data_IF_119194622293
#
_entry.id   IF_119194622293
#
_cell.length_a   1.000
_cell.length_b   1.000
_cell.length_c   1.000
_cell.angle_alpha   90.00
_cell.angle_beta   90.00
_cell.angle_gamma   90.00
#
_symmetry.space_group_name_H-M   'P 1'
#
loop_
_entity.id
_entity.type
_entity.pdbx_description
1 polymer ?
#
# COMPACT_ATOMS: atom_id res chain seq x y z
N UNK A 1 -13.09 -29.60 27.57
CA UNK A 1 -13.22 -28.06 28.50
C UNK A 1 -11.40 -27.75 28.61
N UNK A 2 -11.14 -27.10 27.50
CA UNK A 2 -9.84 -26.25 27.66
C UNK A 2 -9.75 -25.16 27.82
N UNK A 3 -8.98 -25.00 29.14
CA UNK A 3 -8.87 -23.81 30.14
C UNK A 3 -7.45 -22.94 28.54
N UNK A 4 -8.70 -21.49 28.30
CA UNK A 4 -7.93 -21.19 27.31
C UNK A 4 -6.97 -20.01 28.85
N UNK A 5 -5.44 -20.23 28.38
CA UNK A 5 -4.91 -18.81 29.18
C UNK A 5 -4.29 -17.87 28.27
N UNK A 6 -5.37 -16.79 29.50
CA UNK A 6 -5.37 -15.32 29.19
C UNK A 6 -3.76 -14.81 29.63
N UNK A 7 -3.45 -13.85 29.41
CA UNK A 7 -2.03 -13.06 28.80
C UNK A 7 -3.11 -11.49 29.53
N UNK A 8 -2.66 -11.50 30.87
CA UNK A 8 -2.68 -10.00 31.49
C UNK A 8 -1.64 -9.09 31.22
N UNK A 9 -2.23 -8.17 31.17
CA UNK A 9 -1.16 -6.97 30.76
C UNK A 9 -0.48 -6.60 32.47
N UNK A 10 1.06 -6.49 32.67
CA UNK A 10 1.54 -6.45 33.78
C UNK A 10 1.43 -4.52 34.20
N UNK A 11 1.19 -4.17 33.32
CA UNK A 11 1.72 -2.01 33.59
C UNK A 11 0.37 -1.81 34.75
N UNK A 12 0.90 -0.82 35.50
CA UNK A 12 -0.20 -0.64 36.41
C UNK A 12 -1.35 0.19 35.74
N UNK A 13 -2.90 -0.23 36.20
CA UNK A 13 -3.65 0.55 35.40
C UNK A 13 -4.30 0.09 34.04
N UNK A 14 -3.56 -0.92 33.85
CA UNK A 14 -4.16 -1.56 32.56
C UNK A 14 -4.94 -3.19 32.27
N UNK A 15 -6.49 -3.01 32.56
CA UNK A 15 -6.67 -4.37 32.56
C UNK A 15 -7.03 -5.12 31.52
N UNK A 16 -6.19 -4.91 30.63
CA UNK A 16 -6.00 -5.47 28.59
C UNK A 16 -5.32 -7.06 29.36
N UNK A 17 -6.50 -7.73 28.17
CA UNK A 17 -5.99 -9.20 28.27
C UNK A 17 -6.06 -9.72 27.02
N UNK A 18 -5.17 -10.35 26.52
CA UNK A 18 -4.81 -10.67 25.19
C UNK A 18 -4.26 -12.62 25.15
N UNK A 19 -5.31 -13.18 24.45
CA UNK A 19 -4.75 -14.80 23.84
C UNK A 19 -3.45 -15.41 23.66
N UNK A 20 -2.88 -14.52 22.96
CA UNK A 20 -1.73 -14.69 22.25
C UNK A 20 -0.48 -13.75 22.44
N UNK A 21 0.79 -13.85 22.89
CA UNK A 21 1.92 -12.96 23.29
C UNK A 21 2.34 -11.95 22.41
N UNK A 22 2.09 -12.49 21.38
CA UNK A 22 2.08 -11.20 19.53
C UNK A 22 1.04 -10.32 20.20
N UNK A 23 -0.45 -10.82 20.30
CA UNK A 23 -1.60 -9.45 20.66
C UNK A 23 -1.07 -8.62 21.60
N UNK A 24 -0.49 -9.49 22.94
CA UNK A 24 0.24 -8.72 24.10
C UNK A 24 1.01 -7.74 23.68
N UNK A 25 2.37 -8.17 22.76
CA UNK A 25 3.42 -7.20 22.42
C UNK A 25 2.66 -6.15 21.05
N UNK A 26 1.32 -6.03 20.61
CA UNK A 26 1.08 -5.19 19.65
C UNK A 26 0.12 -3.97 20.58
N UNK A 27 -0.35 -4.43 21.45
CA UNK A 27 -1.39 -3.69 22.67
C UNK A 27 0.34 -2.97 23.61
N UNK A 28 0.92 -3.23 24.10
CA UNK A 28 1.92 -2.35 24.70
C UNK A 28 2.68 -1.53 23.59
N UNK A 29 2.82 -1.86 22.41
CA UNK A 29 2.84 -0.66 20.98
C UNK A 29 2.07 0.70 20.85
N UNK A 30 0.90 0.17 21.02
CA UNK A 30 -0.62 0.82 21.02
C UNK A 30 -0.62 1.99 22.25
N UNK A 31 -0.84 0.71 23.33
CA UNK A 31 -1.07 1.73 24.28
C UNK A 31 -0.07 2.57 25.86
N UNK A 32 1.05 1.51 25.39
CA UNK A 32 2.03 2.02 26.29
C UNK A 32 3.28 2.43 25.67
N UNK A 33 3.09 3.12 24.09
CA UNK A 33 4.22 3.53 23.89
C UNK A 33 4.94 4.96 24.64
N UNK A 34 5.90 5.31 25.13
CA UNK A 34 6.65 6.08 25.45
C UNK A 34 6.01 6.58 27.27
N UNK A 35 5.05 5.61 27.94
CA UNK A 35 4.86 5.11 28.98
C UNK A 35 5.83 5.14 29.98
N UNK A 36 6.07 6.15 30.94
CA UNK A 36 7.31 6.21 31.98
C UNK A 36 7.47 4.69 33.36
N UNK A 37 6.10 4.34 33.45
CA UNK A 37 5.88 3.00 34.28
C UNK A 37 5.62 1.98 33.60
N UNK A 38 5.98 1.95 32.53
CA UNK A 38 5.98 0.50 31.67
C UNK A 38 7.11 -0.24 31.90
N UNK A 39 6.73 -1.26 32.33
CA UNK A 39 7.45 -2.31 33.07
C UNK A 39 6.76 -4.01 32.40
N UNK A 40 7.51 -4.37 32.02
CA UNK A 40 7.23 -5.89 31.44
C UNK A 40 8.22 -7.12 30.94
N UNK A 41 7.65 -8.47 31.48
CA UNK A 41 8.98 -9.41 31.38
C UNK A 41 8.86 -9.71 30.14
N UNK A 42 9.83 -9.90 29.29
CA UNK A 42 10.23 -11.37 28.26
C UNK A 42 9.18 -12.21 27.71
N UNK A 43 8.58 -12.88 27.06
CA UNK A 43 7.83 -13.07 26.72
C UNK A 43 8.26 -15.07 26.54
N UNK A 44 9.64 -15.16 26.56
CA UNK A 44 10.17 -16.17 26.08
C UNK A 44 11.30 -16.46 27.19
N UNK A 45 12.07 -15.44 27.75
CA UNK A 45 12.65 -15.58 28.93
C UNK A 45 12.64 -14.61 29.96
N UNK A 46 12.95 -14.90 31.06
CA UNK A 46 13.63 -14.02 32.56
C UNK A 46 13.49 -12.74 32.88
N UNK A 47 13.70 -11.97 31.11
CA UNK A 47 14.24 -10.77 31.48
C UNK A 47 13.31 -9.73 31.31
N UNK A 48 13.19 -8.72 31.96
CA UNK A 48 13.14 -7.51 32.28
C UNK A 48 12.98 -6.35 31.78
N UNK A 49 11.99 -5.79 30.79
CA UNK A 49 11.99 -3.77 30.05
C UNK A 49 11.06 -3.25 30.90
N UNK A 50 11.93 -1.75 30.69
CA UNK A 50 11.34 -0.76 30.74
C UNK A 50 10.74 0.00 29.76
N UNK A 51 11.13 -0.27 28.26
CA UNK A 51 10.22 0.13 27.35
C UNK A 51 9.94 -0.44 26.49
N UNK A 52 8.53 -0.39 25.98
CA UNK A 52 8.08 -1.54 24.86
C UNK A 52 9.19 -1.83 23.80
N UNK A 53 9.79 -0.70 22.88
CA UNK A 53 11.06 -0.82 22.32
C UNK A 53 12.12 -1.53 22.38
N UNK A 54 12.13 -1.66 23.69
CA UNK A 54 13.57 -2.40 24.26
C UNK A 54 13.18 -3.73 24.37
N UNK A 55 11.74 -4.23 24.57
CA UNK A 55 11.57 -5.65 25.17
C UNK A 55 11.44 -5.95 23.24
N UNK A 56 10.34 -5.75 22.48
CA UNK A 56 10.33 -6.01 20.70
C UNK A 56 11.77 -6.06 20.42
N UNK A 57 12.90 -5.20 20.66
CA UNK A 57 14.29 -5.52 20.15
C UNK A 57 14.93 -6.52 20.86
N UNK A 58 14.78 -6.40 21.91
CA UNK A 58 15.37 -7.84 22.21
C UNK A 58 14.58 -9.09 22.14
N UNK A 59 12.94 -9.35 21.76
CA UNK A 59 12.76 -10.68 21.34
C UNK A 59 12.91 -11.01 19.39
N UNK A 60 13.08 -9.35 18.76
CA UNK A 60 13.63 -9.81 17.71
C UNK A 60 15.04 -9.99 17.15
N UNK A 61 15.96 -9.92 18.33
CA UNK A 61 17.29 -10.35 18.92
C UNK A 61 17.82 -12.04 19.11
N UNK A 62 16.57 -12.33 20.16
CA UNK A 62 17.22 -13.14 20.89
C UNK A 62 16.03 -14.19 20.74
N UNK A 63 14.75 -14.10 20.24
CA UNK A 63 13.59 -14.98 20.28
C UNK A 63 12.67 -14.44 18.84
N UNK A 64 13.53 -15.21 18.09
CA UNK A 64 13.69 -14.74 16.43
C UNK A 64 12.60 -15.39 15.99
N UNK A 65 11.75 -16.45 16.38
CA UNK A 65 10.64 -17.48 16.22
C UNK A 65 8.98 -16.85 16.99
N UNK A 66 9.57 -15.80 17.40
CA UNK A 66 8.52 -15.29 18.39
C UNK A 66 7.43 -14.63 17.19
N UNK A 67 7.57 -14.31 16.22
CA UNK A 67 6.90 -13.55 15.42
C UNK A 67 6.45 -14.61 13.86
N UNK A 68 7.10 -15.89 13.75
CA UNK A 68 6.66 -16.42 13.00
C UNK A 68 5.31 -17.37 13.45
N UNK A 69 4.55 -17.23 12.85
CA UNK A 69 3.16 -18.07 12.66
C UNK A 69 2.76 -18.95 11.54
N UNK A 70 2.72 -19.98 11.66
CA UNK A 70 2.55 -21.07 10.86
C UNK A 70 4.08 -21.57 10.46
N UNK A 71 4.50 -22.52 10.56
CA UNK A 71 5.56 -23.45 9.74
C UNK A 71 6.04 -24.93 11.15
N UNK A 72 5.65 -24.82 11.88
CA UNK A 72 6.52 -26.06 12.66
C UNK A 72 5.42 -27.05 13.04
N UNK A 73 5.21 -28.05 11.92
CA UNK A 73 4.58 -29.05 11.81
C UNK A 73 5.87 -30.15 11.30
N UNK A 74 6.70 -30.85 12.38
CA UNK A 74 7.34 -31.94 12.21
C UNK A 74 8.89 -31.87 12.43
N UNK A 75 10.22 -31.70 13.31
CA UNK A 75 10.85 -32.65 13.30
C UNK A 75 11.88 -32.56 14.49
N UNK A 76 12.07 -33.57 15.54
CA UNK A 76 12.46 -33.00 16.80
C UNK A 76 13.57 -32.79 17.33
N UNK A 77 12.95 -32.13 18.27
CA UNK A 77 14.34 -31.64 19.35
C UNK A 77 15.92 -33.01 19.68
N UNK A 78 16.73 -32.05 18.91
CA UNK A 78 17.96 -32.44 19.56
C UNK A 78 19.03 -31.34 20.48
N UNK A 79 18.60 -31.92 21.95
CA UNK A 79 19.34 -31.21 23.00
C UNK A 79 21.09 -31.09 23.11
N UNK A 80 21.32 -29.75 23.07
CA UNK A 80 22.97 -29.90 23.55
C UNK A 80 23.50 -28.17 23.74
N UNK A 81 24.25 -27.86 24.71
CA UNK A 81 24.05 -27.17 26.09
C UNK A 81 25.00 -26.24 26.07
N UNK A 82 24.35 -24.99 27.38
CA UNK A 82 24.89 -23.53 27.62
C UNK A 82 26.49 -24.12 27.39
N UNK A 83 27.21 -22.87 27.28
CA UNK A 83 28.04 -22.13 28.15
C UNK A 83 27.97 -20.60 28.73
N UNK A 84 28.81 -20.25 29.65
CA UNK A 84 28.70 -19.06 30.43
C UNK A 84 29.15 -17.75 30.13
N UNK A 85 28.32 -16.46 30.30
CA UNK A 85 28.64 -15.07 30.15
C UNK A 85 30.50 -14.80 30.26
N UNK A 86 30.43 -13.87 29.54
CA UNK A 86 31.12 -12.90 29.98
C UNK A 86 30.95 -11.09 29.22
N UNK A 87 30.54 -10.34 29.91
CA UNK A 87 30.20 -9.06 29.40
C UNK A 87 31.87 -8.32 28.88
N UNK A 88 31.59 -7.21 28.23
CA UNK A 88 32.20 -6.20 28.12
C UNK A 88 31.37 -4.97 26.81
N UNK A 89 30.93 -3.94 26.87
CA UNK A 89 30.26 -2.46 25.90
C UNK A 89 31.52 -2.40 24.62
N UNK A 90 30.83 -1.94 23.38
CA UNK A 90 30.94 -1.03 23.04
C UNK A 90 29.93 -1.21 21.70
N UNK A 91 29.44 0.09 21.07
CA UNK A 91 28.35 0.45 20.30
C UNK A 91 29.48 0.02 18.81
N UNK A 92 28.29 -0.68 17.71
CA UNK A 92 28.58 0.19 16.35
C UNK A 92 26.74 -0.84 15.72
N UNK A 93 26.74 -0.14 14.53
CA UNK A 93 25.80 -0.11 14.15
C UNK A 93 24.71 -1.03 13.08
N UNK A 94 23.13 -0.97 13.59
CA UNK A 94 22.32 -1.96 12.66
C UNK A 94 22.55 -2.51 11.60
N UNK A 95 23.36 -3.41 11.82
CA UNK A 95 23.02 -4.55 10.18
C UNK A 95 22.08 -5.81 10.72
N UNK A 96 20.80 -5.38 10.98
CA UNK A 96 20.19 -6.86 10.99
C UNK A 96 20.24 -7.67 10.45
N UNK A 97 20.78 -8.76 11.32
CA UNK A 97 21.06 -10.33 10.96
C UNK A 97 19.61 -11.10 10.55
N UNK A 98 19.86 -11.17 8.79
CA UNK A 98 18.74 -12.23 8.58
C UNK A 98 19.53 -12.98 7.35
N UNK A 99 20.33 -13.82 7.83
CA UNK A 99 21.19 -14.66 7.55
C UNK A 99 21.14 -16.06 8.59
N UNK A 100 19.73 -16.77 8.46
CA UNK A 100 20.09 -17.98 9.09
C UNK A 100 19.15 -19.06 8.16
N UNK A 101 20.23 -19.60 7.04
CA UNK A 101 19.84 -20.99 6.30
C UNK A 101 21.44 -21.13 5.76
N UNK A 102 22.44 -22.08 6.89
CA UNK A 102 23.00 -23.03 6.08
C UNK A 102 22.96 -23.88 7.37
N UNK A 103 22.16 -24.73 7.09
CA UNK A 103 22.16 -26.14 7.39
C UNK A 103 21.29 -26.86 5.63
N UNK A 104 22.03 -27.30 5.03
CA UNK A 104 21.97 -28.58 4.06
C UNK A 104 21.13 -27.87 3.32
N UNK A 105 21.10 -27.31 2.05
CA UNK A 105 20.56 -26.38 0.72
C UNK A 105 19.44 -27.77 -0.25
N UNK A 106 18.62 -27.90 0.10
CA UNK A 106 17.97 -28.53 -0.82
C UNK A 106 17.17 -27.55 -1.69
N UNK A 107 17.07 -28.44 -3.18
CA UNK A 107 16.88 -27.73 -4.49
C UNK A 107 15.28 -26.80 -4.05
N UNK A 108 14.77 -27.19 -3.11
CA UNK A 108 13.51 -26.32 -3.20
C UNK A 108 13.70 -25.12 -2.52
N UNK A 109 15.01 -24.94 -1.64
CA UNK A 109 15.39 -23.83 -0.43
C UNK A 109 16.04 -22.85 -1.85
N UNK A 110 16.54 -23.35 -2.50
CA UNK A 110 16.61 -22.49 -4.12
C UNK A 110 16.33 -21.74 -4.76
N UNK A 111 14.85 -22.19 -4.54
CA UNK A 111 14.16 -21.66 -5.50
C UNK A 111 12.98 -20.49 -4.75
N UNK A 112 12.87 -20.99 -3.34
CA UNK A 112 12.12 -20.03 -2.17
C UNK A 112 12.89 -18.94 -1.93
N UNK A 113 14.39 -19.46 -2.05
CA UNK A 113 15.29 -17.85 -1.93
C UNK A 113 15.52 -16.76 -2.83
N UNK A 114 15.91 -17.71 -4.23
CA UNK A 114 15.62 -16.61 -5.16
C UNK A 114 14.01 -15.61 -5.55
N UNK A 115 12.82 -16.47 -5.06
CA UNK A 115 11.50 -15.60 -4.87
C UNK A 115 12.08 -14.82 -3.83
N UNK A 116 12.43 -14.81 -2.60
CA UNK A 116 12.48 -14.01 -1.46
C UNK A 116 13.45 -13.11 -1.81
N UNK A 117 14.37 -12.84 -2.58
CA UNK A 117 15.72 -11.80 -2.77
C UNK A 117 14.76 -10.97 -4.02
N UNK A 118 14.09 -11.84 -4.88
CA UNK A 118 13.25 -10.83 -6.27
C UNK A 118 12.34 -10.13 -5.19
N UNK A 119 11.87 -10.56 -3.84
CA UNK A 119 10.74 -9.81 -3.40
C UNK A 119 11.16 -8.46 -2.95
N UNK A 120 12.52 -8.60 -1.69
CA UNK A 120 13.03 -7.47 -1.59
C UNK A 120 13.52 -6.09 -2.50
N UNK A 121 13.67 -7.09 -3.92
CA UNK A 121 14.84 -6.34 -4.83
C UNK A 121 13.35 -5.32 -5.29
N UNK A 122 11.84 -6.01 -5.57
CA UNK A 122 10.79 -5.33 -6.42
C UNK A 122 10.33 -4.52 -5.15
N UNK A 123 10.65 -4.58 -4.11
CA UNK A 123 9.89 -3.63 -2.80
C UNK A 123 11.02 -2.35 -2.52
N UNK A 124 12.51 -2.76 -2.85
CA UNK A 124 12.93 -1.22 -2.86
C UNK A 124 12.92 -0.70 -4.24
N UNK A 125 12.70 -1.68 -4.92
CA UNK A 125 12.41 -0.39 -6.15
C UNK A 125 11.12 0.25 -6.09
N UNK A 126 10.01 -0.08 -5.67
CA UNK A 126 8.76 0.40 -4.81
C UNK A 126 8.90 1.32 -4.25
N UNK A 127 9.65 1.55 -3.52
CA UNK A 127 9.83 2.14 -2.28
C UNK A 127 10.38 3.53 -3.01
N UNK A 128 11.50 3.33 -3.77
CA UNK A 128 12.11 4.13 -4.50
C UNK A 128 11.61 5.22 -5.19
N UNK A 129 10.43 4.52 -6.01
CA UNK A 129 9.19 5.40 -6.98
C UNK A 129 8.32 6.38 -5.76
N UNK A 130 7.86 5.36 -5.03
CA UNK A 130 6.80 6.00 -4.28
C UNK A 130 7.01 6.89 -2.97
N UNK A 131 8.19 6.74 -2.12
CA UNK A 131 8.55 7.28 -1.14
C UNK A 131 9.72 8.19 -1.74
N UNK A 132 10.20 8.50 -2.94
CA UNK A 132 11.34 9.22 -3.26
C UNK A 132 11.12 9.78 -4.45
N UNK A 133 10.09 9.20 -5.25
CA UNK A 133 9.49 9.70 -6.26
C UNK A 133 10.02 9.81 -7.81
N UNK A 134 11.35 8.86 -7.48
CA UNK A 134 12.33 8.34 -8.50
C UNK A 134 11.61 7.58 -10.08
N UNK A 135 11.35 8.63 -10.91
CA UNK A 135 10.95 8.28 -12.18
C UNK A 135 11.50 6.77 -12.87
N UNK A 136 11.74 6.40 -13.81
CA UNK A 136 12.07 5.42 -14.52
C UNK A 136 13.17 5.75 -15.06
N UNK A 137 14.15 6.53 -15.01
CA UNK A 137 15.39 6.50 -15.72
C UNK A 137 15.63 6.99 -14.32
N UNK A 138 15.84 7.62 -13.48
CA UNK A 138 16.75 7.15 -12.27
C UNK A 138 16.72 5.90 -11.28
N UNK A 139 15.27 5.07 -11.51
CA UNK A 139 15.36 3.77 -11.00
C UNK A 139 16.39 3.00 -12.12
N UNK A 140 16.53 3.04 -13.25
CA UNK A 140 17.48 2.04 -13.86
C UNK A 140 18.67 2.30 -13.91
N UNK A 141 19.30 3.84 -13.08
CA UNK A 141 20.41 4.27 -12.50
C UNK A 141 21.35 3.47 -11.45
N UNK A 142 19.94 3.77 -10.54
CA UNK A 142 20.04 3.20 -9.08
C UNK A 142 20.41 1.75 -9.44
N UNK A 143 19.67 0.92 -10.13
CA UNK A 143 20.02 -0.62 -10.74
C UNK A 143 20.66 -0.51 -11.31
N UNK A 144 21.63 -0.13 -11.96
CA UNK A 144 22.56 -0.39 -12.49
C UNK A 144 24.19 -0.26 -11.23
N UNK A 145 24.00 1.06 -10.50
CA UNK A 145 24.84 1.27 -10.05
C UNK A 145 24.61 0.07 -8.65
N UNK A 146 23.57 0.19 -8.24
CA UNK A 146 23.19 -1.10 -6.95
C UNK A 146 23.74 -2.51 -7.70
N UNK A 147 23.44 -2.57 -8.23
CA UNK A 147 24.10 -4.15 -9.47
C UNK A 147 25.41 -4.25 -9.40
N UNK A 148 26.15 -2.97 -10.23
CA UNK A 148 27.70 -2.73 -10.11
C UNK A 148 28.29 -2.95 -8.44
N UNK A 149 27.31 -2.06 -8.23
CA UNK A 149 28.45 -2.15 -6.41
C UNK A 149 28.19 -3.85 -5.46
N UNK A 150 26.92 -4.39 -5.64
CA UNK A 150 26.33 -5.37 -4.69
C UNK A 150 27.66 -6.50 -5.60
N UNK A 151 27.93 -6.98 -7.09
CA UNK A 151 29.18 -7.64 -7.71
C UNK A 151 30.42 -7.32 -7.41
N UNK A 152 30.85 -6.23 -6.92
CA UNK A 152 32.17 -5.67 -6.00
C UNK A 152 32.04 -6.51 -4.77
N UNK A 153 31.76 -5.94 -3.91
CA UNK A 153 30.99 -6.26 -2.59
C UNK A 153 31.25 -8.00 -2.79
N UNK A 154 30.52 -8.64 -3.24
CA UNK A 154 30.70 -10.09 -3.34
C UNK A 154 32.10 -10.54 -4.04
N UNK A 155 32.15 -9.57 -4.81
CA UNK A 155 33.66 -10.14 -5.63
C UNK A 155 35.21 -10.19 -4.49
N UNK A 156 34.88 -9.16 -3.72
CA UNK A 156 35.87 -8.89 -2.55
C UNK A 156 35.46 -9.64 -1.20
N UNK A 157 34.64 -10.37 -0.88
CA UNK A 157 34.34 -10.83 -0.07
C UNK A 157 35.03 -12.98 -0.23
N UNK A 158 34.34 -12.87 -1.56
CA UNK A 158 35.05 -14.32 -2.13
C UNK A 158 36.77 -14.06 -2.53
N UNK A 159 37.22 -13.12 -2.71
CA UNK A 159 38.15 -13.07 -2.98
C UNK A 159 39.14 -13.27 -1.21
N UNK A 160 38.47 -12.80 -0.15
CA UNK A 160 38.93 -12.64 1.04
C UNK A 160 39.04 -14.10 1.47
N UNK A 161 37.42 -14.95 1.52
CA UNK A 161 37.20 -15.95 1.77
C UNK A 161 38.68 -17.06 1.15
N UNK A 162 38.86 -16.90 0.18
CA UNK A 162 39.39 -17.87 -1.16
C UNK A 162 40.73 -17.34 -0.21
N UNK A 163 41.78 -16.24 -0.07
CA UNK A 163 42.90 -16.05 0.39
C UNK A 163 43.16 -16.85 2.24
N UNK A 164 42.03 -16.29 2.85
CA UNK A 164 41.49 -17.41 4.16
C UNK A 164 41.80 -18.96 4.27
N UNK A 165 41.15 -19.18 3.31
CA UNK A 165 41.35 -21.18 2.81
C UNK A 165 42.31 -20.89 2.56
N UNK A 166 43.11 -20.78 1.72
CA UNK A 166 44.50 -20.84 0.93
C UNK A 166 45.58 -20.59 1.92
N UNK A 167 45.43 -19.68 3.35
CA UNK A 167 46.10 -19.53 4.31
C UNK A 167 45.94 -20.54 5.70
N UNK A 168 44.93 -20.85 5.05
CA UNK A 168 44.34 -22.22 6.41
C UNK A 168 44.84 -23.80 5.39
N UNK A 169 45.40 -23.96 4.78
CA UNK A 169 46.14 -24.70 3.64
C UNK A 169 44.76 -25.96 3.09
N UNK A 170 43.56 -25.36 3.13
CA UNK A 170 42.56 -25.87 2.01
C UNK A 170 43.35 -26.02 0.91
N UNK A 171 42.91 -27.08 0.08
CA UNK A 171 43.10 -27.67 -1.38
C UNK A 171 41.93 -27.46 -1.84
N UNK A 172 41.00 -27.21 -1.18
CA UNK A 172 39.90 -27.34 -2.47
C UNK A 172 38.94 -25.54 -2.67
N UNK A 173 39.94 -24.64 -2.97
CA UNK A 173 39.59 -23.49 -3.22
C UNK A 173 38.90 -23.47 -4.72
N UNK A 174 39.54 -24.42 -5.68
CA UNK A 174 38.63 -24.93 -6.95
C UNK A 174 37.50 -25.07 -7.18
N UNK A 175 36.66 -25.20 -5.76
CA UNK A 175 35.69 -25.38 -5.87
C UNK A 175 34.50 -24.12 -5.56
N UNK A 176 35.25 -23.03 -5.58
CA UNK A 176 34.83 -21.45 -5.30
C UNK A 176 35.37 -20.63 -6.20
N UNK A 177 36.30 -21.32 -7.27
CA UNK A 177 37.10 -20.62 -8.35
C UNK A 177 35.88 -20.08 -9.22
N UNK A 178 34.96 -21.09 -9.70
CA UNK A 178 33.76 -21.28 -10.65
C UNK A 178 33.03 -19.84 -10.39
N UNK A 179 32.72 -19.44 -8.99
CA UNK A 179 31.52 -18.11 -8.56
C UNK A 179 32.75 -17.07 -8.78
N UNK A 180 33.98 -17.24 -8.10
CA UNK A 180 34.30 -16.01 -8.62
C UNK A 180 34.58 -15.40 -9.95
N UNK A 181 34.60 -16.39 -11.31
CA UNK A 181 34.53 -16.26 -12.32
C UNK A 181 33.39 -15.77 -13.03
N UNK A 182 32.41 -16.59 -12.15
CA UNK A 182 30.52 -16.02 -12.44
C UNK A 182 30.37 -14.59 -12.26
N UNK A 183 31.02 -14.18 -11.42
CA UNK A 183 30.57 -12.84 -10.67
C UNK A 183 31.59 -11.60 -11.54
N UNK A 184 32.76 -11.97 -12.26
CA UNK A 184 33.82 -11.24 -12.81
C UNK A 184 33.29 -11.60 -14.58
N UNK A 185 32.11 -12.40 -15.14
CA UNK A 185 31.71 -12.64 -16.13
C UNK A 185 30.36 -11.34 -16.21
N UNK A 186 30.24 -11.37 -17.68
CA UNK A 186 28.75 -10.91 -18.53
C UNK A 186 27.16 -11.68 -18.15
N UNK A 187 27.78 -12.65 -16.90
CA UNK A 187 26.59 -13.72 -16.64
C UNK A 187 26.62 -13.58 -15.19
N UNK A 188 27.02 -12.29 -14.37
CA UNK A 188 27.04 -12.36 -13.24
C UNK A 188 25.55 -12.36 -12.62
N UNK A 189 24.64 -12.47 -11.51
CA UNK A 189 23.43 -12.94 -11.23
C UNK A 189 22.87 -11.17 -10.70
N UNK A 190 22.01 -10.56 -10.73
CA UNK A 190 21.69 -9.50 -11.19
C UNK A 190 20.41 -9.61 -10.31
N UNK A 191 20.62 -8.51 -8.74
CA UNK A 191 19.78 -8.76 -7.91
C UNK A 191 18.22 -8.56 -8.45
N UNK A 192 18.33 -7.33 -9.57
CA UNK A 192 16.94 -7.12 -10.59
C UNK A 192 16.36 -7.80 -11.28
N UNK A 193 16.82 -9.18 -11.53
CA UNK A 193 16.41 -10.19 -13.01
C UNK A 193 15.08 -10.22 -12.94
N UNK A 194 14.97 -9.40 -14.26
CA UNK A 194 13.12 -9.59 -14.36
C UNK A 194 12.32 -8.79 -13.45
N UNK A 195 12.97 -7.79 -13.47
CA UNK A 195 12.98 -6.45 -12.80
C UNK A 195 13.11 -5.04 -12.99
N UNK A 196 13.92 -5.37 -14.48
CA UNK A 196 14.45 -4.34 -15.23
C UNK A 196 13.97 -3.45 -16.45
N UNK A 197 12.48 -3.66 -16.80
CA UNK A 197 11.91 -2.89 -17.10
C UNK A 197 10.56 -2.74 -16.74
N UNK A 198 9.90 -1.00 -16.61
CA UNK A 198 8.70 -0.71 -15.75
C UNK A 198 7.57 -1.82 -16.03
N UNK A 199 7.40 -2.35 -17.44
CA UNK A 199 6.39 -3.11 -17.84
C UNK A 199 6.44 -4.40 -16.71
N UNK A 200 7.74 -5.30 -16.48
CA UNK A 200 7.82 -6.19 -15.69
C UNK A 200 7.96 -5.97 -14.35
N UNK A 201 7.85 -5.01 -13.67
CA UNK A 201 8.43 -4.39 -12.71
C UNK A 201 6.39 -4.58 -11.90
N UNK A 202 6.09 -3.59 -13.48
CA UNK A 202 4.10 -3.68 -13.32
C UNK A 202 3.33 -5.15 -12.91
N UNK A 203 4.07 -5.82 -13.93
CA UNK A 203 3.12 -7.40 -13.67
C UNK A 203 4.14 -8.38 -12.36
N UNK A 204 4.94 -7.62 -11.91
CA UNK A 204 5.57 -8.39 -10.58
C UNK A 204 4.40 -7.61 -9.48
N UNK A 205 4.42 -6.39 -9.26
CA UNK A 205 3.85 -5.76 -8.56
C UNK A 205 2.16 -6.16 -8.70
N UNK A 206 1.72 -6.27 -9.39
CA UNK A 206 0.10 -6.42 -9.60
C UNK A 206 -0.02 -8.12 -9.50
N UNK A 207 1.32 -9.13 -9.63
CA UNK A 207 0.68 -10.65 -9.40
C UNK A 207 1.16 -10.57 -7.83
N UNK A 208 2.25 -10.13 -7.12
CA UNK A 208 2.86 -10.25 -5.88
C UNK A 208 2.51 -9.14 -4.66
N UNK A 209 1.97 -7.85 -5.09
CA UNK A 209 1.93 -7.23 -4.06
C UNK A 209 0.40 -6.87 -4.06
N UNK A 210 -0.16 -7.42 -5.25
CA UNK A 210 -1.74 -6.82 -4.95
C UNK A 210 -1.86 -5.28 -5.95
N UNK A 211 -0.63 -4.75 -6.53
CA UNK A 211 -1.31 -3.51 -7.71
C UNK A 211 -2.66 -3.50 -8.25
N UNK A 212 -3.42 -2.89 -8.14
CA UNK A 212 -4.68 -2.84 -8.93
C UNK A 212 -4.22 -1.92 -9.99
N UNK A 213 -4.43 -2.52 -11.35
CA UNK A 213 -3.98 -1.56 -12.45
C UNK A 213 -4.89 -1.07 -13.13
N UNK A 214 -4.72 0.31 -13.98
CA UNK A 214 -5.69 1.01 -14.09
C UNK A 214 -6.33 0.30 -15.62
N UNK A 215 -7.49 0.41 -15.89
CA UNK A 215 -8.13 0.06 -17.12
C UNK A 215 -8.36 1.13 -17.85
N UNK A 216 -8.46 1.19 -19.65
CA UNK A 216 -8.50 1.83 -20.58
C UNK A 216 -10.18 1.65 -20.87
N UNK A 217 -10.91 3.08 -21.01
CA UNK A 217 -12.50 2.87 -21.15
C UNK A 217 -12.62 4.09 -22.44
N UNK A 218 -12.65 2.92 -23.61
CA UNK A 218 -12.91 3.38 -25.04
C UNK A 218 -14.31 4.85 -25.22
N UNK A 219 -14.04 6.17 -25.20
CA UNK A 219 -15.60 6.94 -25.53
C UNK A 219 -16.34 6.65 -26.80
N UNK A 220 -17.99 6.55 -26.44
CA UNK A 220 -18.84 6.30 -27.71
C UNK A 220 -18.71 7.37 -29.15
N UNK A 221 -18.16 6.92 -30.15
CA UNK A 221 -18.25 7.68 -31.23
C UNK A 221 -19.64 8.35 -31.25
N UNK A 222 -19.23 10.03 -31.38
CA UNK A 222 -20.41 10.76 -31.80
C UNK A 222 -20.59 11.00 -33.43
N UNK A 223 -22.04 11.75 -33.44
CA UNK A 223 -22.20 12.24 -34.78
C UNK A 223 -21.34 12.71 -35.61
N UNK A 224 -21.04 13.93 -34.48
CA UNK A 224 -20.03 15.15 -35.14
C UNK A 224 -18.46 14.53 -35.82
N UNK A 225 -18.33 12.96 -35.09
CA UNK A 225 -16.72 12.65 -35.38
C UNK A 225 -16.96 12.08 -36.63
N UNK A 226 -18.34 11.80 -37.65
CA UNK A 226 -18.49 11.72 -38.79
C UNK A 226 -18.51 13.31 -39.85
N UNK A 227 -17.32 13.58 -40.24
CA UNK A 227 -17.16 14.73 -40.62
C UNK A 227 -17.75 15.42 -42.02
N UNK A 228 -18.13 16.67 -42.08
CA UNK A 228 -18.49 16.95 -43.55
C UNK A 228 -18.04 15.43 -45.05
N UNK A 229 -18.50 15.68 -45.43
CA UNK A 229 -18.66 14.70 -46.73
C UNK A 229 -18.06 15.72 -47.95
N UNK A 230 -17.18 16.74 -47.39
CA UNK A 230 -16.48 17.84 -48.09
C UNK A 230 -15.16 16.85 -49.26
N UNK A 231 -14.45 16.39 -48.61
CA UNK A 231 -13.40 15.16 -48.88
C UNK A 231 -13.47 13.98 -49.15
N UNK A 232 -13.77 13.72 -50.33
CA UNK A 232 -13.83 12.32 -51.02
C UNK A 232 -13.11 11.58 -50.23
N UNK A 233 -12.27 11.45 -48.94
CA UNK A 233 -11.51 10.90 -48.50
C UNK A 233 -11.81 10.27 -47.19
N UNK A 234 -11.54 9.03 -46.69
CA UNK A 234 -11.86 8.20 -45.61
C UNK A 234 -11.42 9.03 -44.65
N UNK A 235 -12.43 9.35 -43.85
CA UNK A 235 -11.84 9.98 -42.54
C UNK A 235 -11.93 8.87 -41.12
N UNK A 236 -10.61 8.47 -40.74
CA UNK A 236 -10.33 7.67 -39.55
C UNK A 236 -10.75 8.63 -38.55
N UNK A 237 -11.97 7.80 -37.75
CA UNK A 237 -11.99 8.54 -36.58
C UNK A 237 -10.49 7.62 -35.37
N UNK A 238 -10.61 9.17 -34.92
CA UNK A 238 -9.33 9.08 -33.70
C UNK A 238 -9.83 8.62 -32.26
N UNK A 239 -9.93 7.25 -32.28
CA UNK A 239 -10.28 6.23 -30.86
C UNK A 239 -9.62 7.13 -29.63
N UNK A 240 -11.00 7.82 -28.47
CA UNK A 240 -10.81 8.58 -27.72
C UNK A 240 -11.05 7.24 -26.48
N UNK A 241 -10.12 7.56 -25.91
CA UNK A 241 -10.20 6.93 -24.37
C UNK A 241 -9.77 7.69 -22.92
N UNK A 242 -10.25 7.36 -21.53
CA UNK A 242 -9.73 7.62 -20.73
C UNK A 242 -9.27 6.51 -19.49
N UNK A 243 -9.05 7.07 -18.41
CA UNK A 243 -7.99 5.84 -17.72
C UNK A 243 -9.29 5.81 -16.59
N UNK A 244 -9.55 4.76 -15.96
CA UNK A 244 -10.37 4.39 -14.45
C UNK A 244 -9.62 3.23 -14.08
N UNK A 245 -9.53 3.34 -12.37
CA UNK A 245 -8.97 2.79 -11.59
C UNK A 245 -10.10 1.96 -11.31
N UNK A 246 -10.51 0.51 -10.86
CA UNK A 246 -11.84 0.43 -10.49
C UNK A 246 -12.04 0.05 -9.15
N UNK A 247 -12.96 0.47 -8.50
CA UNK A 247 -13.41 1.01 -7.39
C UNK A 247 -13.87 -0.27 -6.66
N UNK A 248 -14.13 -1.36 -6.66
CA UNK A 248 -14.09 -2.25 -5.83
C UNK A 248 -12.93 -2.85 -6.01
N UNK A 249 -12.40 -3.39 -6.58
CA UNK A 249 -10.40 -3.65 -5.97
C UNK A 249 -10.04 -2.84 -4.87
N UNK A 250 -10.25 -1.56 -5.57
CA UNK A 250 -9.74 -0.92 -4.42
C UNK A 250 -10.15 -0.92 -2.98
N UNK A 251 -11.37 -0.85 -2.56
CA UNK A 251 -12.68 -0.71 -1.40
C UNK A 251 -11.98 -2.27 -0.80
N UNK A 252 -11.63 -3.55 -1.40
CA UNK A 252 -11.48 -5.13 -1.42
C UNK A 252 -10.04 -4.79 -0.54
N UNK A 253 -9.18 -4.04 -0.92
CA UNK A 253 -7.81 -3.85 -0.49
C UNK A 253 -7.94 -3.20 0.85
N UNK A 254 -8.61 -2.03 0.44
CA UNK A 254 -8.64 -0.98 1.81
C UNK A 254 -9.77 -1.64 3.19
N UNK A 255 -10.03 -2.65 2.81
CA UNK A 255 -11.19 -2.87 3.76
C UNK A 255 -10.78 -4.37 4.16
N UNK A 256 -9.62 -4.95 3.85
CA UNK A 256 -8.98 -5.87 4.46
C UNK A 256 -7.52 -5.78 5.17
N UNK A 257 -7.14 -4.09 5.27
CA UNK A 257 -6.46 -3.60 6.44
C UNK A 257 -7.37 -3.70 7.78
N UNK A 258 -6.75 -4.38 8.58
CA UNK A 258 -7.18 -4.27 9.89
C UNK A 258 -7.73 -2.78 10.72
N UNK A 259 -7.00 -1.80 10.59
CA UNK A 259 -7.21 -0.86 11.36
C UNK A 259 -8.07 0.34 10.48
N UNK A 260 -8.50 -0.02 9.27
CA UNK A 260 -9.59 0.76 8.36
C UNK A 260 -10.50 -0.45 8.10
N UNK A 261 -10.97 -1.21 8.36
CA UNK A 261 -12.24 -2.03 8.91
C UNK A 261 -12.80 -2.27 10.11
N UNK A 262 -12.06 -1.71 11.19
CA UNK A 262 -11.77 -1.96 12.54
C UNK A 262 -12.71 -0.99 12.86
N UNK A 263 -12.26 0.61 11.58
CA UNK A 263 -12.89 1.77 12.40
C UNK A 263 -13.90 2.42 11.44
N UNK A 264 -14.40 1.14 10.45
CA UNK A 264 -15.24 1.43 9.15
C UNK A 264 -16.68 0.39 10.08
N UNK A 265 -16.48 -0.50 10.63
CA UNK A 265 -17.62 -1.30 11.17
C UNK A 265 -17.38 -0.91 12.86
N UNK A 266 -16.67 0.17 13.63
CA UNK A 266 -17.37 -0.03 14.87
C UNK A 266 -17.82 1.10 14.81
N UNK A 267 -19.05 1.28 16.14
CA UNK A 267 -19.39 2.81 16.69
C UNK A 267 -18.83 3.52 16.94
N UNK A 268 -19.06 4.73 16.52
CA UNK A 268 -18.63 6.08 16.92
C UNK A 268 -19.26 6.66 18.03
N UNK A 269 -18.40 6.86 18.79
CA UNK A 269 -18.84 8.23 20.04
C UNK A 269 -19.95 9.39 19.48
N UNK A 270 -21.05 9.32 20.38
CA UNK A 270 -22.00 10.46 20.04
C UNK A 270 -22.11 11.25 21.16
N UNK A 271 -22.00 12.51 20.68
CA UNK A 271 -21.85 13.50 22.00
C UNK A 271 -23.38 14.10 22.02
N UNK A 272 -24.15 13.84 23.17
CA UNK A 272 -25.80 14.34 22.91
C UNK A 272 -26.24 15.49 22.36
N UNK A 273 -24.79 16.42 22.69
CA UNK A 273 -25.31 18.10 22.62
C UNK A 273 -24.29 18.56 21.39
N UNK A 274 -23.83 17.86 20.48
CA UNK A 274 -23.05 18.59 19.30
C UNK A 274 -22.78 17.45 18.17
N UNK A 275 -23.25 18.25 17.09
CA UNK A 275 -23.01 17.53 15.90
C UNK A 275 -21.64 16.99 15.15
N UNK A 276 -20.91 15.78 15.68
CA UNK A 276 -19.48 15.85 15.58
C UNK A 276 -19.38 14.72 14.06
N UNK A 277 -20.20 14.11 13.79
CA UNK A 277 -20.14 13.14 12.73
C UNK A 277 -21.24 13.60 11.59
N UNK A 278 -20.63 12.55 10.37
CA UNK A 278 -21.95 12.90 9.27
C UNK A 278 -23.19 11.67 9.95
N UNK A 279 -23.46 10.81 10.59
CA UNK A 279 -24.32 10.37 11.05
C UNK A 279 -25.08 10.86 12.03
N UNK A 280 -24.74 11.90 12.81
CA UNK A 280 -25.58 13.21 13.86
C UNK A 280 -26.53 13.49 12.67
N UNK A 281 -26.32 13.90 11.38
CA UNK A 281 -27.09 14.36 10.15
C UNK A 281 -28.60 13.68 9.73
N UNK A 282 -29.27 14.55 9.77
CA UNK A 282 -30.57 14.42 9.20
C UNK A 282 -30.59 13.50 7.52
N UNK A 283 -29.59 13.70 6.61
CA UNK A 283 -28.92 13.19 5.98
C UNK A 283 -28.59 11.56 5.29
N UNK A 284 -28.29 11.11 6.68
CA UNK A 284 -27.97 9.93 7.18
C UNK A 284 -29.10 9.54 7.55
N UNK A 285 -29.34 10.17 8.89
CA UNK A 285 -30.58 9.36 9.67
C UNK A 285 -31.68 9.25 9.42
N UNK A 286 -32.48 10.20 8.30
CA UNK A 286 -33.32 9.74 7.13
C UNK A 286 -33.15 8.88 5.72
N UNK A 287 -31.72 8.60 6.11
CA UNK A 287 -31.63 7.46 4.68
C UNK A 287 -32.23 6.17 4.72
N UNK A 288 -32.59 5.46 4.06
CA UNK A 288 -33.42 3.94 4.42
C UNK A 288 -32.13 2.74 3.65
N UNK A 289 -31.04 3.73 3.41
CA UNK A 289 -29.46 2.27 3.55
C UNK A 289 -29.16 2.18 4.47
N UNK A 290 -28.89 3.32 5.26
CA UNK A 290 -28.28 3.90 6.66
C UNK A 290 -28.80 3.17 7.26
N UNK A 291 -30.45 3.42 7.86
CA UNK A 291 -31.38 3.32 8.53
C UNK A 291 -31.10 0.98 8.57
N UNK A 292 -31.23 0.92 7.55
CA UNK A 292 -31.20 -1.14 7.15
C UNK A 292 -30.22 -1.25 7.64
N UNK A 293 -28.86 -0.70 7.19
CA UNK A 293 -27.06 -0.72 7.67
C UNK A 293 -26.01 0.21 8.06
N UNK A 294 -26.36 0.50 9.20
CA UNK A 294 -25.73 1.96 10.06
C UNK A 294 -24.37 1.58 9.28
N UNK A 295 -23.62 0.55 9.48
CA UNK A 295 -22.44 0.54 9.47
C UNK A 295 -21.74 0.65 7.36
N UNK A 296 -23.04 1.03 6.86
CA UNK A 296 -22.72 0.70 5.51
C UNK A 296 -21.28 1.94 5.11
N UNK A 297 -21.00 1.67 4.02
CA UNK A 297 -19.86 2.53 3.33
C UNK A 297 -20.02 3.81 3.27
N UNK A 298 -19.63 4.95 3.78
CA UNK A 298 -19.82 6.29 3.08
C UNK A 298 -18.36 6.66 2.12
N UNK A 299 -18.77 6.88 1.08
CA UNK A 299 -17.96 7.17 -0.24
C UNK A 299 -17.62 8.66 -0.49
N UNK A 300 -16.55 9.26 0.40
CA UNK A 300 -16.80 11.02 -0.23
C UNK A 300 -15.80 10.90 -1.17
N UNK A 301 -16.40 11.49 -2.75
CA UNK A 301 -16.26 12.13 -4.27
C UNK A 301 -15.55 13.32 -4.18
N UNK A 302 -14.25 13.79 -4.52
CA UNK A 302 -13.65 14.74 -4.63
C UNK A 302 -12.95 14.43 -5.83
N UNK A 303 -13.64 15.84 -6.87
CA UNK A 303 -13.08 16.55 -8.30
C UNK A 303 -12.39 17.52 -8.30
N UNK A 304 -11.49 17.29 -8.96
CA UNK A 304 -10.19 18.29 -9.20
C UNK A 304 -9.36 18.27 -10.23
N UNK A 305 -9.22 19.57 -10.89
CA UNK A 305 -8.88 19.74 -12.13
C UNK A 305 -7.42 20.68 -12.55
N UNK A 306 -6.42 19.65 -13.27
CA UNK A 306 -5.25 19.96 -13.07
C UNK A 306 -4.70 20.32 -14.76
N UNK A 307 -3.92 21.35 -14.50
CA UNK A 307 -3.22 21.87 -15.85
C UNK A 307 -1.79 21.67 -16.18
N UNK A 308 -1.54 20.57 -16.86
CA UNK A 308 -0.19 19.97 -16.58
C UNK A 308 0.95 20.80 -17.17
N UNK A 309 0.51 21.85 -18.47
CA UNK A 309 1.76 23.08 -18.99
C UNK A 309 1.14 24.34 -18.39
N UNK A 310 2.15 25.19 -17.88
CA UNK A 310 1.95 26.32 -17.94
C UNK A 310 2.62 26.83 -19.42
N UNK A 311 1.45 27.00 -20.15
CA UNK A 311 2.41 27.42 -21.26
C UNK A 311 1.58 29.02 -21.59
N UNK A 312 2.71 29.79 -22.08
CA UNK A 312 1.99 30.94 -23.03
C UNK A 312 1.31 30.81 -24.27
N UNK A 313 0.13 30.89 -24.43
CA UNK A 313 -0.18 30.75 -26.06
C UNK A 313 -1.99 30.14 -25.77
N UNK A 314 -2.35 30.65 -27.07
CA UNK A 314 -3.99 30.27 -27.37
C UNK A 314 -4.36 28.81 -27.79
N UNK A 315 -3.54 27.83 -27.60
CA UNK A 315 -3.82 26.29 -27.75
C UNK A 315 -3.90 25.82 -26.60
N UNK A 316 -3.86 26.22 -25.32
CA UNK A 316 -3.28 26.09 -24.25
C UNK A 316 -4.48 25.11 -23.52
N UNK A 317 -5.43 25.18 -23.80
CA UNK A 317 -6.79 24.79 -23.13
C UNK A 317 -7.13 23.52 -23.12
N UNK A 318 -6.24 22.91 -24.04
CA UNK A 318 -6.90 20.98 -24.25
C UNK A 318 -6.11 20.09 -23.49
N UNK A 319 -5.31 20.60 -22.75
CA UNK A 319 -4.22 19.52 -21.57
C UNK A 319 -4.72 19.78 -20.43
N UNK A 320 -5.73 20.02 -20.14
CA UNK A 320 -6.63 20.52 -18.63
C UNK A 320 -6.96 18.28 -18.19
N UNK A 321 -6.86 18.25 -17.25
CA UNK A 321 -6.95 16.80 -17.17
C UNK A 321 -8.08 17.19 -15.59
N UNK A 322 -8.87 16.28 -15.46
CA UNK A 322 -9.82 16.14 -14.12
C UNK A 322 -9.60 14.88 -13.40
N UNK A 323 -9.23 14.79 -12.50
CA UNK A 323 -8.98 13.76 -11.75
C UNK A 323 -10.24 13.46 -10.58
N UNK A 324 -10.85 12.24 -10.58
CA UNK A 324 -11.94 12.02 -9.56
C UNK A 324 -11.18 10.98 -8.34
N UNK A 325 -11.55 11.54 -7.49
CA UNK A 325 -11.16 10.44 -6.28
C UNK A 325 -11.77 10.35 -5.17
N UNK A 326 -11.66 9.06 -4.54
CA UNK A 326 -12.44 8.81 -3.39
C UNK A 326 -11.82 8.85 -1.95
N UNK A 327 -12.25 9.13 -1.06
CA UNK A 327 -12.04 8.53 0.57
C UNK A 327 -13.07 8.14 1.06
N UNK A 328 -13.12 7.46 2.35
CA UNK A 328 -13.99 6.23 3.02
C UNK A 328 -14.37 7.45 4.06
N UNK A 329 -15.97 8.11 4.07
CA UNK A 329 -16.32 8.79 5.20
C UNK A 329 -16.10 8.24 6.84
N UNK A 330 -16.48 7.09 6.82
CA UNK A 330 -16.06 6.66 7.73
C UNK A 330 -15.19 6.18 9.15
N UNK A 331 -13.99 6.63 8.49
CA UNK A 331 -12.97 7.01 9.15
C UNK A 331 -12.75 8.38 9.74
N UNK A 332 -12.10 8.32 10.99
CA UNK A 332 -11.80 9.64 11.40
C UNK A 332 -11.30 10.98 11.09
N UNK A 333 -11.95 11.86 11.03
CA UNK A 333 -11.27 13.18 10.22
C UNK A 333 -10.04 12.89 10.55
N UNK A 334 -9.00 12.74 11.14
CA UNK A 334 -7.47 12.38 11.46
C UNK A 334 -6.95 11.95 10.67
N UNK A 335 -7.68 10.67 10.45
CA UNK A 335 -7.26 9.96 9.29
C UNK A 335 -7.55 10.52 7.52
N UNK A 336 -8.53 10.65 7.63
CA UNK A 336 -9.34 11.09 6.20
C UNK A 336 -8.28 12.57 5.11
N UNK A 337 -7.81 13.23 6.09
CA UNK A 337 -6.95 14.25 6.28
C UNK A 337 -5.63 14.14 5.35
N UNK A 338 -5.31 12.50 5.87
CA UNK A 338 -4.21 11.71 5.46
C UNK A 338 -3.86 12.20 3.81
N UNK A 339 -3.13 12.10 3.06
CA UNK A 339 -2.72 11.96 1.57
C UNK A 339 -3.19 10.47 1.53
N UNK A 340 -2.77 9.58 2.16
CA UNK A 340 -2.51 7.97 2.00
C UNK A 340 -4.15 7.68 1.69
N UNK A 341 -4.98 8.21 2.34
CA UNK A 341 -6.37 7.90 2.14
C UNK A 341 -7.20 8.50 1.34
N UNK A 342 -6.30 9.40 0.66
CA UNK A 342 -7.37 9.67 -1.21
C UNK A 342 -6.52 9.22 -2.35
N UNK A 343 -7.39 8.15 -2.64
CA UNK A 343 -7.72 6.93 -3.61
C UNK A 343 -7.63 7.46 -4.76
N UNK A 344 -7.30 7.45 -5.89
CA UNK A 344 -8.05 7.59 -7.51
C UNK A 344 -8.55 6.78 -7.83
N UNK A 345 -10.07 7.08 -8.74
CA UNK A 345 -10.94 6.90 -9.80
C UNK A 345 -10.73 6.82 -11.22
N UNK A 346 -10.86 8.06 -11.74
CA UNK A 346 -10.54 8.04 -12.80
C UNK A 346 -9.68 9.49 -13.30
N UNK A 347 -9.46 9.66 -14.14
CA UNK A 347 -8.73 10.55 -15.06
C UNK A 347 -8.82 10.72 -16.44
N UNK A 348 -9.86 11.68 -16.68
CA UNK A 348 -10.16 12.09 -18.31
C UNK A 348 -9.85 13.73 -18.91
N UNK A 349 -9.62 13.84 -19.91
CA UNK A 349 -9.31 15.63 -20.21
C UNK A 349 -10.62 16.38 -20.11
N UNK A 350 -10.56 17.67 -19.76
CA UNK A 350 -11.30 18.51 -19.52
C UNK A 350 -12.16 19.08 -20.66
N UNK A 351 -11.57 18.80 -22.27
CA UNK A 351 -12.30 18.44 -23.25
C UNK A 351 -13.49 17.55 -23.56
N UNK A 352 -13.12 16.45 -22.55
CA UNK A 352 -13.80 15.25 -23.08
C UNK A 352 -15.24 15.45 -22.14
N UNK A 353 -15.43 16.26 -21.06
CA UNK A 353 -16.28 16.22 -20.19
C UNK A 353 -17.10 17.43 -21.27
N UNK A 354 -16.39 18.46 -21.79
CA UNK A 354 -17.35 19.07 -22.61
C UNK A 354 -18.21 19.05 -23.30
N UNK A 355 -17.43 17.55 -24.27
CA UNK A 355 -18.12 16.61 -25.33
C UNK A 355 -18.77 15.42 -25.09
N UNK A 356 -18.82 14.94 -24.31
CA UNK A 356 -19.28 13.72 -24.01
C UNK A 356 -20.13 13.59 -22.98
N UNK A 357 -20.32 14.87 -22.14
CA UNK A 357 -20.68 15.07 -20.29
C UNK A 357 -20.01 14.28 -19.34
N UNK A 358 -20.04 14.71 -18.43
CA UNK A 358 -19.60 13.86 -16.78
C UNK A 358 -20.48 13.00 -16.89
N UNK A 359 -21.92 12.69 -17.07
CA UNK A 359 -22.33 11.60 -17.24
C UNK A 359 -21.88 10.37 -17.51
N UNK A 360 -21.38 10.36 -19.00
CA UNK A 360 -20.79 9.74 -19.57
C UNK A 360 -19.23 9.08 -19.11
N UNK A 361 -18.61 10.19 -18.11
CA UNK A 361 -17.04 10.01 -17.69
C UNK A 361 -17.42 9.01 -16.31
N UNK A 362 -18.08 9.48 -15.79
CA UNK A 362 -18.75 9.29 -14.33
C UNK A 362 -19.23 7.92 -14.53
N UNK A 363 -19.95 7.50 -15.79
CA UNK A 363 -20.90 6.02 -15.52
C UNK A 363 -19.95 5.10 -14.93
N UNK A 364 -18.31 4.78 -14.78
CA UNK A 364 -18.07 3.33 -14.37
C UNK A 364 -17.70 3.20 -12.78
N UNK A 365 -18.05 4.68 -12.29
CA UNK A 365 -17.69 5.06 -10.74
C UNK A 365 -19.00 4.89 -10.06
N UNK A 366 -20.05 5.14 -10.81
CA UNK A 366 -21.85 5.56 -10.27
C UNK A 366 -22.13 4.47 -10.52
N UNK A 367 -22.27 3.46 -11.54
CA UNK A 367 -22.39 2.57 -11.57
C UNK A 367 -21.97 0.68 -10.88
N UNK A 368 -20.63 0.97 -10.17
CA UNK A 368 -20.06 0.47 -9.43
C UNK A 368 -20.97 0.74 -7.53
N UNK A 369 -21.04 2.26 -7.71
CA UNK A 369 -21.18 2.37 -6.43
C UNK A 369 -22.84 2.27 -6.10
N UNK A 370 -23.69 1.74 -7.67
CA UNK A 370 -25.18 1.41 -7.48
C UNK A 370 -25.00 0.33 -6.96
N UNK A 371 -24.20 -0.54 -7.05
CA UNK A 371 -24.12 -2.08 -7.04
C UNK A 371 -23.69 -2.16 -5.29
N UNK A 372 -22.81 -1.28 -5.21
CA UNK A 372 -21.93 -1.45 -3.09
C UNK A 372 -23.97 -1.21 -2.77
N UNK A 373 -24.46 -0.32 -3.47
CA UNK A 373 -25.98 0.37 -2.24
C UNK A 373 -26.76 -0.80 -2.37
N UNK A 374 -26.90 -2.06 -3.41
CA UNK A 374 -27.59 -3.07 -2.97
C UNK A 374 -26.89 -3.84 -2.60
N UNK A 375 -25.64 -3.81 -2.31
CA UNK A 375 -25.00 -4.78 -1.25
C UNK A 375 -24.05 -5.70 -2.46
N UNK A 376 -22.91 -6.00 -2.23
CA UNK A 376 -21.83 -6.83 -2.61
C UNK A 376 -21.30 -7.64 -1.95
N UNK A 377 -20.76 -8.93 -2.29
CA UNK A 377 -20.26 -10.30 -1.59
C UNK A 377 -18.69 -9.66 -1.77
N UNK A 378 -18.31 -9.19 -0.91
CA UNK A 378 -16.63 -9.00 -0.67
C UNK A 378 -15.96 -9.87 0.24
N UNK A 379 -15.03 -10.92 -0.30
CA UNK A 379 -13.92 -11.98 0.48
C UNK A 379 -12.99 -10.71 1.23
N UNK A 380 -13.26 -10.48 2.81
CA UNK A 380 -12.42 -9.35 3.55
C UNK A 380 -11.92 -10.50 4.58
N UNK A 381 -10.60 -10.69 5.02
CA UNK A 381 -9.55 -11.23 5.70
C UNK A 381 -10.24 -13.10 5.55
N UNK A 382 -10.48 -13.75 4.03
CA UNK A 382 -10.99 -14.65 4.52
C UNK A 382 -12.45 -15.23 4.57
N UNK A 383 -13.15 -14.20 4.59
CA UNK A 383 -14.62 -14.12 5.34
C UNK A 383 -15.41 -13.74 3.82
N UNK A 384 -16.51 -14.25 3.42
CA UNK A 384 -17.47 -13.21 2.10
C UNK A 384 -18.30 -13.21 3.13
N UNK A 385 -18.44 -11.36 2.83
CA UNK A 385 -19.37 -10.77 3.85
C UNK A 385 -20.02 -9.80 2.95
N UNK A 386 -21.13 -9.61 3.13
CA UNK A 386 -21.76 -8.43 2.15
C UNK A 386 -22.13 -7.22 2.67
N UNK A 387 -21.06 -6.36 1.62
CA UNK A 387 -21.16 -5.02 2.10
C UNK A 387 -21.51 -3.70 1.18
N UNK A 388 -22.44 -2.95 2.31
CA UNK A 388 -23.62 -2.06 1.76
C UNK A 388 -22.72 -0.51 2.13
N UNK A 389 -22.94 0.68 0.84
CA UNK A 389 -22.63 1.65 0.86
C UNK A 389 -23.08 2.36 -0.08
N UNK A 390 -22.94 4.08 0.08
CA UNK A 390 -23.56 4.71 -0.94
C UNK A 390 -22.27 6.22 -1.10
N UNK A 391 -23.22 6.71 -1.97
CA UNK A 391 -21.95 8.68 -2.14
C UNK A 391 -22.64 9.05 -0.94
N UNK A 392 -22.02 9.62 0.28
CA UNK A 392 -22.54 10.91 0.91
C UNK A 392 -22.05 12.45 1.00
N UNK A 393 -20.60 12.45 0.26
CA UNK A 393 -20.34 13.99 0.07
C UNK A 393 -19.63 13.53 -1.51
N UNK A 394 -20.06 15.13 -2.25
CA UNK A 394 -19.27 14.80 -3.62
C UNK A 394 -18.65 16.48 -3.59
N UNK A 395 -17.13 16.29 -3.35
CA UNK A 395 -16.61 18.13 -3.56
C UNK A 395 -15.93 18.11 -4.73
N UNK A 396 -15.65 19.58 -4.76
CA UNK A 396 -15.18 19.57 -6.31
C UNK A 396 -14.88 21.62 -5.96
N UNK A 397 -14.04 21.93 -6.89
CA UNK A 397 -14.20 23.33 -6.95
C UNK A 397 -15.90 24.29 -7.25
N UNK A 398 -15.92 25.39 -7.40
CA UNK A 398 -17.03 26.11 -7.84
C UNK A 398 -17.11 25.41 -9.15
N UNK A 399 -16.17 25.63 -10.10
CA UNK A 399 -16.77 25.25 -11.57
C UNK A 399 -17.24 23.96 -11.76
N UNK A 400 -15.86 22.97 -11.49
CA UNK A 400 -16.57 21.53 -11.17
C UNK A 400 -17.27 20.99 -10.54
N UNK A 401 -18.24 21.90 -9.89
CA UNK A 401 -19.13 21.54 -8.58
C UNK A 401 -20.47 21.58 -9.90
N UNK A 402 -20.10 22.70 -10.16
CA UNK A 402 -21.38 23.49 -11.62
C UNK A 402 -21.51 21.92 -12.30
N UNK A 403 -20.10 21.95 -12.99
CA UNK A 403 -20.53 20.86 -14.16
C UNK A 403 -21.10 19.73 -13.74
N UNK A 404 -20.73 19.00 -12.17
CA UNK A 404 -21.01 17.61 -11.77
C UNK A 404 -22.35 18.06 -11.80
N UNK A 405 -23.33 18.92 -10.65
CA UNK A 405 -24.97 18.98 -10.64
C UNK A 405 -25.33 19.60 -12.06
N UNK A 406 -24.80 19.98 -13.13
CA UNK A 406 -25.87 19.79 -14.35
C UNK A 406 -25.77 21.43 -14.27
N UNK A 407 -25.35 22.47 -14.10
CA UNK A 407 -25.67 23.78 -13.97
C UNK A 407 -24.89 24.53 -14.70
N UNK A 408 -24.91 25.64 -15.34
CA UNK A 408 -24.15 26.48 -16.34
C UNK A 408 -22.86 27.09 -15.36
N UNK A 409 -21.52 26.45 -15.92
CA UNK A 409 -20.66 26.69 -15.64
C UNK A 409 -20.15 27.89 -15.75
N UNK A 410 -20.22 28.96 -14.52
CA UNK A 410 -19.99 30.22 -14.97
C UNK A 410 -19.71 30.22 -12.59
N UNK A 411 -18.32 31.54 -12.62
CA UNK A 411 -18.67 32.28 -11.68
C UNK A 411 -18.95 33.66 -12.16
N UNK A 412 -20.24 33.91 -11.47
CA UNK A 412 -20.97 35.15 -11.51
C UNK A 412 -20.38 35.68 -10.08
N UNK A 413 -19.48 36.75 -10.67
CA UNK A 413 -19.04 37.59 -9.33
C UNK A 413 -20.69 38.50 -9.23
N UNK A 414 -21.29 38.60 -8.32
CA UNK A 414 -22.45 39.79 -8.14
C UNK A 414 -21.63 41.00 -8.58
N UNK A 415 -20.90 41.40 -9.55
CA UNK A 415 -21.47 42.78 -9.97
C UNK A 415 -22.80 43.49 -9.22
N UNK A 416 -21.90 44.14 -8.21
CA UNK A 416 -23.36 45.05 -7.62
C UNK A 416 -23.88 46.31 -8.92
N UNK A 417 -24.32 46.01 -9.74
CA UNK A 417 -24.70 47.26 -10.69
C UNK A 417 -25.46 48.43 -10.18
N UNK A 418 -24.38 49.27 -10.17
CA UNK A 418 -25.07 50.65 -9.32
C UNK A 418 -26.54 50.68 -9.28
N UNK A 419 -27.15 51.08 -8.73
CA UNK A 419 -28.28 51.42 -8.74
C UNK A 419 -28.91 52.71 -9.93
N UNK A 420 -29.86 52.79 -10.27
CA UNK A 420 -29.97 54.02 -11.19
C UNK A 420 -29.91 55.29 -10.31
#
# INVERSE_FOLDING_TARGET
MDCAFEISCPVIDCKAQRRMKQQMLSHYRVVHRGDADFKAPCFECEKEFRTEIALRKHLSRHHVLFFNNEAAAVIPALEVPRPQSVNSDLHQPILSSKICILQTISSKCLTSLSNFIRSDSALYLLNLSHERKFNQVDLKTVMEATKEFVNKEVLAVLSRAIASLEDSGCTHTERVAPLTELYKSIFAPDPFQGLKTQYRQYQYYTKYFGMISPIKILLPQLTQDYGRVQTRKPQNFKKQEYVVVPFFSQLKVLLSMDDVYDKNFSDKFKSPDLLSHFEDGSSYLENSLFQSHPHAIQIHLYLDEVQICDALGSKVFNNKLVFVYFTIGNLEIKFRTSFNQINLLAIFFNHQVEKYGMNVLLKPVIDEIKQLEQGIDINIRGNLQKVFGTLTILTADNLASHSVGGFKIAVTVPTLTKPF
#
